data_IF_071960450943
#
_entry.id   IF_071960450943
#
_cell.length_a   1.000
_cell.length_b   1.000
_cell.length_c   1.000
_cell.angle_alpha   90.00
_cell.angle_beta   90.00
_cell.angle_gamma   90.00
#
_symmetry.space_group_name_H-M   'P 1'
#
loop_
_entity.id
_entity.type
_entity.pdbx_description
1 polymer ?
2 non-polymer ?
3 water ?
#
# COMPACT_ATOMS: atom_id res chain seq x y z
N UNK A 1 7.98 38.93 19.80
CA UNK A 1 8.34 37.85 18.84
C UNK A 1 7.87 38.23 17.43
N UNK A 2 8.81 38.18 16.47
CA UNK A 2 8.51 38.54 15.06
C UNK A 2 7.34 37.71 14.53
N UNK A 3 6.49 38.36 13.74
CA UNK A 3 5.31 37.70 13.20
C UNK A 3 5.65 36.57 12.21
N UNK A 4 6.87 36.57 11.68
CA UNK A 4 7.33 35.51 10.79
C UNK A 4 8.18 34.46 11.51
N UNK A 5 8.16 34.44 12.86
CA UNK A 5 8.87 33.40 13.57
C UNK A 5 8.27 32.04 13.18
N UNK A 6 9.13 31.07 12.88
CA UNK A 6 8.66 29.74 12.53
C UNK A 6 8.05 29.09 13.78
N UNK A 7 6.78 28.71 13.70
CA UNK A 7 6.10 28.12 14.85
C UNK A 7 6.32 26.59 14.96
N UNK A 8 7.30 26.08 14.20
CA UNK A 8 7.49 24.66 13.98
C UNK A 8 8.98 24.32 13.98
N UNK A 9 9.33 23.10 14.34
CA UNK A 9 10.72 22.67 14.18
C UNK A 9 10.79 21.33 13.45
N UNK A 10 11.89 21.15 12.73
CA UNK A 10 12.16 19.94 12.00
C UNK A 10 12.31 18.74 12.94
N UNK A 11 11.39 17.79 12.80
CA UNK A 11 11.45 16.55 13.57
C UNK A 11 12.14 15.38 12.82
N UNK A 12 11.88 15.24 11.51
CA UNK A 12 12.48 14.18 10.69
C UNK A 12 12.88 14.73 9.31
N UNK A 13 13.97 14.19 8.74
CA UNK A 13 14.47 14.63 7.44
C UNK A 13 15.04 13.44 6.73
N UNK A 14 14.62 13.29 5.47
CA UNK A 14 15.20 12.25 4.64
C UNK A 14 15.72 12.94 3.39
N UNK A 15 17.04 12.98 3.23
CA UNK A 15 17.61 13.61 2.05
C UNK A 15 18.19 12.63 1.05
N UNK A 16 18.08 11.34 1.34
CA UNK A 16 18.56 10.25 0.46
C UNK A 16 20.05 10.37 0.06
N UNK A 17 20.88 10.86 0.98
CA UNK A 17 22.30 10.99 0.71
C UNK A 17 23.00 9.65 0.52
N UNK A 18 22.52 8.60 1.19
CA UNK A 18 23.05 7.23 1.05
C UNK A 18 22.02 6.34 0.34
N UNK A 19 22.48 5.47 -0.57
CA UNK A 19 21.57 4.51 -1.21
C UNK A 19 20.94 3.54 -0.22
N UNK A 20 21.55 3.33 0.93
CA UNK A 20 20.95 2.43 1.93
C UNK A 20 19.59 2.94 2.38
N UNK A 21 19.39 4.26 2.39
CA UNK A 21 18.11 4.81 2.83
C UNK A 21 16.93 4.29 2.00
N UNK A 22 17.16 4.05 0.71
CA UNK A 22 16.12 3.58 -0.20
C UNK A 22 15.49 2.23 0.25
N UNK A 23 16.32 1.39 0.89
CA UNK A 23 15.87 0.12 1.42
C UNK A 23 14.77 0.31 2.47
N UNK A 24 14.64 1.49 3.02
CA UNK A 24 13.57 1.76 4.01
C UNK A 24 12.22 2.17 3.34
N UNK A 25 12.25 2.38 2.03
CA UNK A 25 11.07 2.83 1.29
C UNK A 25 10.48 1.63 0.56
N UNK A 26 9.17 1.67 0.31
CA UNK A 26 8.56 0.63 -0.53
C UNK A 26 7.47 1.22 -1.38
N UNK A 27 7.12 0.52 -2.46
CA UNK A 27 6.00 0.91 -3.28
C UNK A 27 4.68 0.44 -2.64
N UNK A 28 3.75 1.34 -2.40
CA UNK A 28 2.55 0.92 -1.70
C UNK A 28 1.33 1.00 -2.61
N UNK A 29 1.54 1.26 -3.89
CA UNK A 29 0.41 1.14 -4.79
C UNK A 29 0.44 1.89 -6.09
N UNK A 30 -0.51 1.53 -6.94
CA UNK A 30 -0.70 2.16 -8.26
C UNK A 30 -2.20 2.22 -8.55
N UNK A 31 -2.60 3.21 -9.35
CA UNK A 31 -3.96 3.31 -9.85
C UNK A 31 -3.89 4.02 -11.21
N UNK A 32 -4.32 3.32 -12.26
CA UNK A 32 -4.28 3.87 -13.62
C UNK A 32 -2.86 4.29 -14.02
N UNK A 33 -1.86 3.57 -13.51
CA UNK A 33 -0.45 3.82 -13.81
C UNK A 33 0.29 2.59 -13.40
N UNK A 34 1.57 2.50 -13.72
CA UNK A 34 2.41 1.37 -13.34
C UNK A 34 3.80 1.84 -12.92
N UNK A 35 4.47 1.00 -12.15
CA UNK A 35 5.89 1.09 -11.97
C UNK A 35 6.59 0.26 -13.06
N UNK A 36 7.78 0.71 -13.46
CA UNK A 36 8.72 -0.17 -14.16
C UNK A 36 9.55 -1.06 -13.24
N UNK A 37 10.72 -1.42 -13.72
CA UNK A 37 11.58 -2.40 -13.04
C UNK A 37 13.01 -1.87 -13.02
N UNK A 38 13.61 -1.68 -11.84
CA UNK A 38 12.95 -1.94 -10.54
C UNK A 38 11.91 -0.84 -10.25
N UNK A 39 11.07 -1.02 -9.25
CA UNK A 39 10.07 0.01 -9.01
C UNK A 39 10.72 1.28 -8.47
N UNK A 40 11.61 1.11 -7.50
CA UNK A 40 12.34 2.23 -6.91
C UNK A 40 13.80 1.88 -6.77
N UNK A 41 14.65 2.89 -6.78
CA UNK A 41 16.10 2.69 -6.60
C UNK A 41 16.70 4.04 -6.23
N UNK A 42 17.99 4.04 -5.90
CA UNK A 42 18.65 5.29 -5.56
C UNK A 42 19.27 5.90 -6.82
N UNK A 43 19.32 7.22 -6.86
CA UNK A 43 20.03 7.96 -7.90
C UNK A 43 20.94 8.98 -7.21
N UNK A 44 22.23 8.93 -7.54
CA UNK A 44 23.21 9.80 -6.88
C UNK A 44 23.44 11.12 -7.56
N UNK A 45 22.93 11.27 -8.77
CA UNK A 45 23.13 12.49 -9.56
C UNK A 45 22.03 13.54 -9.32
N UNK A 46 20.82 13.10 -9.03
CA UNK A 46 19.72 14.04 -8.79
C UNK A 46 19.72 14.38 -7.29
N UNK A 47 19.61 15.67 -6.99
CA UNK A 47 19.58 16.21 -5.63
C UNK A 47 20.67 15.70 -4.71
N UNK A 48 21.88 15.43 -5.25
CA UNK A 48 22.92 14.66 -4.56
C UNK A 48 22.41 13.45 -3.78
N UNK A 49 21.53 12.65 -4.41
CA UNK A 49 20.95 11.49 -3.80
C UNK A 49 19.48 11.73 -3.73
N UNK A 50 18.69 10.90 -4.42
CA UNK A 50 17.24 11.07 -4.44
C UNK A 50 16.62 9.71 -4.64
N UNK A 51 15.35 9.60 -4.28
CA UNK A 51 14.63 8.36 -4.50
C UNK A 51 14.14 8.41 -5.93
N UNK A 52 14.52 7.40 -6.70
CA UNK A 52 14.07 7.25 -8.07
C UNK A 52 12.90 6.29 -8.18
N UNK A 53 11.79 6.78 -8.74
CA UNK A 53 10.62 5.96 -9.05
C UNK A 53 10.60 5.81 -10.58
N UNK A 54 10.59 4.58 -11.05
CA UNK A 54 10.46 4.28 -12.47
C UNK A 54 9.00 4.06 -12.79
N UNK A 55 8.41 5.00 -13.51
CA UNK A 55 6.96 5.06 -13.67
C UNK A 55 6.59 4.97 -15.14
N UNK A 56 5.34 4.55 -15.38
CA UNK A 56 4.72 4.56 -16.70
C UNK A 56 3.32 5.15 -16.51
N UNK A 57 3.19 6.42 -16.90
CA UNK A 57 1.94 7.14 -16.75
C UNK A 57 1.37 7.33 -18.17
N UNK A 58 0.23 6.71 -18.47
CA UNK A 58 -0.30 6.75 -19.84
C UNK A 58 -0.78 8.14 -20.26
N UNK A 59 -1.04 9.02 -19.30
CA UNK A 59 -1.58 10.35 -19.55
C UNK A 59 -2.98 10.37 -20.16
N UNK A 60 -3.78 9.36 -19.87
CA UNK A 60 -5.14 9.24 -20.43
C UNK A 60 -6.20 9.71 -19.49
N UNK A 61 -5.88 9.79 -18.20
CA UNK A 61 -6.91 10.08 -17.23
C UNK A 61 -6.47 11.16 -16.25
N UNK A 62 -7.37 11.66 -15.42
CA UNK A 62 -7.01 12.78 -14.55
C UNK A 62 -6.40 12.40 -13.20
N UNK A 63 -6.25 11.09 -12.96
CA UNK A 63 -5.64 10.58 -11.73
C UNK A 63 -4.87 9.29 -12.01
N UNK A 64 -3.58 9.44 -12.24
CA UNK A 64 -2.71 8.32 -12.56
C UNK A 64 -1.65 8.31 -11.48
N UNK A 65 -1.74 7.34 -10.56
CA UNK A 65 -0.98 7.41 -9.30
C UNK A 65 -0.01 6.26 -9.11
N UNK A 66 1.19 6.61 -8.66
CA UNK A 66 2.13 5.67 -8.11
C UNK A 66 2.44 6.18 -6.72
N UNK A 67 2.73 5.28 -5.81
CA UNK A 67 2.86 5.68 -4.41
C UNK A 67 4.02 4.94 -3.73
N UNK A 68 4.75 5.65 -2.88
CA UNK A 68 5.80 5.04 -2.08
C UNK A 68 5.60 5.44 -0.62
N UNK A 69 6.34 4.78 0.27
CA UNK A 69 6.10 4.93 1.70
C UNK A 69 7.31 4.55 2.50
N UNK A 70 7.31 5.01 3.76
CA UNK A 70 8.38 4.81 4.70
C UNK A 70 7.81 4.89 6.11
N UNK A 71 8.33 4.10 7.04
CA UNK A 71 7.97 4.29 8.45
C UNK A 71 8.64 5.55 9.01
N UNK A 72 7.93 6.22 9.90
CA UNK A 72 8.44 7.39 10.64
C UNK A 72 7.89 7.25 12.05
N UNK A 73 8.80 6.99 12.99
CA UNK A 73 8.42 6.69 14.38
C UNK A 73 7.68 7.85 15.07
N UNK A 74 8.08 9.07 14.74
CA UNK A 74 7.56 10.23 15.43
C UNK A 74 6.36 10.87 14.70
N UNK A 75 5.89 10.23 13.62
CA UNK A 75 4.88 10.79 12.73
C UNK A 75 3.60 11.30 13.41
N UNK A 76 3.13 10.60 14.44
CA UNK A 76 1.96 11.04 15.20
C UNK A 76 2.14 12.42 15.87
N UNK A 77 3.40 12.81 16.10
CA UNK A 77 3.71 14.12 16.70
C UNK A 77 3.66 15.30 15.69
N UNK A 78 3.67 14.98 14.40
CA UNK A 78 3.93 15.96 13.35
C UNK A 78 2.67 16.63 12.77
N UNK A 79 2.84 17.84 12.22
CA UNK A 79 1.74 18.58 11.62
C UNK A 79 2.04 19.21 10.26
N UNK A 80 3.32 19.22 9.84
CA UNK A 80 3.67 19.75 8.50
C UNK A 80 4.56 18.76 7.79
N UNK A 81 4.23 18.49 6.53
CA UNK A 81 5.12 17.73 5.66
C UNK A 81 5.58 18.62 4.49
N UNK A 82 6.87 18.52 4.15
CA UNK A 82 7.38 19.07 2.89
C UNK A 82 8.12 17.99 2.18
N UNK A 83 8.06 18.01 0.85
CA UNK A 83 8.94 17.16 0.04
C UNK A 83 9.05 17.77 -1.36
N UNK A 84 10.08 17.37 -2.10
CA UNK A 84 10.23 17.81 -3.50
C UNK A 84 10.06 16.64 -4.43
N UNK A 85 9.44 16.91 -5.58
CA UNK A 85 9.43 15.99 -6.72
C UNK A 85 10.19 16.64 -7.89
N UNK A 86 11.01 15.85 -8.59
CA UNK A 86 11.70 16.33 -9.77
C UNK A 86 11.32 15.42 -10.93
N UNK A 87 10.94 16.03 -12.05
CA UNK A 87 10.67 15.26 -13.28
C UNK A 87 11.59 15.78 -14.41
N UNK A 88 12.36 14.88 -15.03
CA UNK A 88 13.24 15.25 -16.15
C UNK A 88 12.48 16.13 -17.14
N UNK A 89 13.05 17.27 -17.48
CA UNK A 89 12.38 18.25 -18.35
C UNK A 89 12.50 17.82 -19.84
N UNK A 90 11.89 16.67 -20.17
CA UNK A 90 12.03 16.10 -21.53
C UNK A 90 11.14 16.84 -22.53
N UNK A 91 11.48 16.74 -23.81
CA UNK A 91 10.73 17.42 -24.86
C UNK A 91 9.31 16.92 -24.84
N UNK A 92 8.37 17.84 -24.91
CA UNK A 92 6.96 17.46 -24.98
C UNK A 92 6.25 17.22 -23.66
N UNK A 93 6.97 17.30 -22.53
CA UNK A 93 6.38 17.07 -21.21
C UNK A 93 5.25 18.06 -20.97
N UNK A 94 4.05 17.54 -20.76
CA UNK A 94 2.86 18.36 -20.68
C UNK A 94 1.82 17.71 -19.76
N UNK A 95 1.07 18.51 -19.01
CA UNK A 95 0.07 17.95 -18.12
C UNK A 95 0.09 18.57 -16.73
N UNK A 96 -0.60 17.93 -15.80
CA UNK A 96 -0.78 18.46 -14.44
C UNK A 96 -0.33 17.38 -13.45
N UNK A 97 0.15 17.82 -12.29
CA UNK A 97 0.55 16.94 -11.20
C UNK A 97 -0.33 17.26 -10.02
N UNK A 98 -0.75 16.21 -9.30
CA UNK A 98 -1.65 16.35 -8.15
C UNK A 98 -1.08 15.61 -6.93
N UNK A 99 0.14 15.96 -6.52
CA UNK A 99 0.84 15.18 -5.49
C UNK A 99 0.12 15.33 -4.16
N UNK A 100 0.13 14.29 -3.33
CA UNK A 100 -0.45 14.38 -1.98
C UNK A 100 0.29 13.37 -1.07
N UNK A 101 -0.27 13.08 0.10
CA UNK A 101 0.35 12.12 1.00
C UNK A 101 -0.73 11.41 1.81
N UNK A 102 -0.34 10.35 2.50
CA UNK A 102 -1.27 9.53 3.28
C UNK A 102 -0.58 9.21 4.60
N UNK A 103 -1.33 9.36 5.71
CA UNK A 103 -0.83 8.87 7.02
C UNK A 103 -1.42 7.50 7.28
N UNK A 104 -0.64 6.55 7.81
CA UNK A 104 -1.15 5.18 7.97
C UNK A 104 -0.50 4.55 9.22
N UNK A 105 -1.14 3.60 9.94
CA UNK A 105 -2.54 3.12 9.75
C UNK A 105 -3.64 4.19 9.77
N UNK A 106 -4.80 3.87 9.18
CA UNK A 106 -5.93 4.79 9.12
C UNK A 106 -6.16 5.33 7.72
N UNK A 107 -5.21 5.08 6.80
CA UNK A 107 -5.28 5.60 5.43
C UNK A 107 -5.84 7.04 5.36
N UNK A 108 -5.16 7.95 6.06
CA UNK A 108 -5.62 9.31 6.13
C UNK A 108 -4.96 10.15 5.04
N UNK A 109 -5.74 10.47 4.02
CA UNK A 109 -5.27 11.24 2.88
C UNK A 109 -5.16 12.69 3.26
N UNK A 110 -3.96 13.25 3.11
CA UNK A 110 -3.67 14.65 3.47
C UNK A 110 -3.21 15.47 2.25
N UNK A 111 -3.55 16.77 2.23
CA UNK A 111 -3.16 17.68 1.16
C UNK A 111 -3.76 17.40 -0.22
N UNK A 112 -4.87 16.67 -0.27
CA UNK A 112 -5.48 16.36 -1.56
C UNK A 112 -5.74 17.65 -2.32
N UNK A 113 -5.28 17.69 -3.57
CA UNK A 113 -5.36 18.85 -4.46
C UNK A 113 -4.92 20.18 -3.85
N UNK A 114 -4.02 20.13 -2.87
CA UNK A 114 -3.51 21.34 -2.23
C UNK A 114 -2.22 21.84 -2.90
N UNK A 115 -1.60 21.01 -3.74
CA UNK A 115 -0.31 21.37 -4.33
C UNK A 115 -0.25 21.08 -5.83
N UNK A 116 -1.39 21.25 -6.50
CA UNK A 116 -1.48 20.98 -7.93
C UNK A 116 -0.60 21.95 -8.73
N UNK A 117 -0.09 21.48 -9.87
CA UNK A 117 0.77 22.30 -10.73
C UNK A 117 0.68 21.84 -12.18
N UNK A 118 0.75 22.80 -13.10
CA UNK A 118 0.96 22.53 -14.52
C UNK A 118 2.45 22.26 -14.69
N UNK A 119 2.79 21.14 -15.34
CA UNK A 119 4.20 20.77 -15.43
C UNK A 119 4.99 21.77 -16.27
N UNK A 120 4.33 22.40 -17.24
CA UNK A 120 4.97 23.34 -18.17
C UNK A 120 5.31 24.69 -17.58
N UNK A 121 4.70 25.01 -16.43
CA UNK A 121 5.05 26.23 -15.73
C UNK A 121 5.85 25.98 -14.43
N UNK A 122 6.28 24.74 -14.20
CA UNK A 122 7.01 24.44 -12.98
C UNK A 122 8.45 24.94 -13.08
N UNK A 123 8.97 25.33 -11.92
CA UNK A 123 10.34 25.77 -11.80
C UNK A 123 11.30 24.78 -12.46
N UNK A 124 12.32 25.30 -13.13
CA UNK A 124 13.35 24.45 -13.71
C UNK A 124 14.56 24.49 -12.79
N UNK A 125 15.15 23.33 -12.53
CA UNK A 125 16.33 23.20 -11.70
C UNK A 125 17.26 22.31 -12.49
N UNK A 126 18.56 22.45 -12.29
CA UNK A 126 19.54 21.67 -13.00
C UNK A 126 20.40 20.79 -12.05
N UNK A 127 20.56 19.51 -12.41
CA UNK A 127 21.51 18.62 -11.72
C UNK A 127 22.39 17.97 -12.77
N UNK A 128 23.71 17.99 -12.54
CA UNK A 128 24.66 17.35 -13.45
C UNK A 128 24.47 17.61 -14.93
N UNK A 129 24.17 18.85 -15.28
CA UNK A 129 24.00 19.23 -16.68
C UNK A 129 22.66 18.82 -17.29
N UNK A 130 21.69 18.45 -16.45
CA UNK A 130 20.36 18.09 -16.93
C UNK A 130 19.26 18.88 -16.22
N UNK A 131 18.19 19.20 -16.96
CA UNK A 131 17.09 20.01 -16.46
C UNK A 131 15.96 19.15 -15.91
N UNK A 132 15.38 19.60 -14.80
CA UNK A 132 14.23 18.96 -14.14
C UNK A 132 13.16 20.01 -13.86
N UNK A 133 11.91 19.61 -13.97
CA UNK A 133 10.84 20.39 -13.40
C UNK A 133 10.75 20.02 -11.92
N UNK A 134 10.63 21.05 -11.07
CA UNK A 134 10.61 20.93 -9.61
C UNK A 134 9.21 21.20 -9.10
N UNK A 135 8.74 20.35 -8.18
CA UNK A 135 7.43 20.52 -7.57
C UNK A 135 7.64 20.43 -6.05
N UNK A 136 7.50 21.55 -5.36
CA UNK A 136 7.74 21.56 -3.92
C UNK A 136 6.34 21.37 -3.30
N UNK A 137 6.21 20.45 -2.36
CA UNK A 137 4.89 20.15 -1.83
C UNK A 137 4.94 20.50 -0.38
N UNK A 138 3.92 21.19 0.12
CA UNK A 138 3.85 21.47 1.57
C UNK A 138 2.44 21.13 1.99
N UNK A 139 2.31 20.32 3.02
CA UNK A 139 1.02 19.83 3.48
C UNK A 139 0.90 20.03 5.00
N UNK A 140 -0.22 20.62 5.42
CA UNK A 140 -0.53 20.79 6.82
C UNK A 140 -1.55 19.75 7.23
N UNK A 141 -1.37 19.18 8.41
CA UNK A 141 -2.29 18.16 8.89
C UNK A 141 -2.35 18.14 10.44
N UNK A 142 -3.36 17.48 10.99
CA UNK A 142 -3.47 17.33 12.44
C UNK A 142 -2.60 16.24 13.00
N UNK A 143 -2.05 16.48 14.18
CA UNK A 143 -1.52 15.39 15.02
C UNK A 143 -2.53 14.23 15.01
N UNK A 144 -2.06 13.05 14.59
CA UNK A 144 -2.96 11.91 14.41
C UNK A 144 -2.43 10.72 15.17
N UNK A 145 -3.23 10.23 16.12
CA UNK A 145 -2.85 9.09 16.95
C UNK A 145 -2.69 7.81 16.11
N UNK A 146 -1.64 7.06 16.40
CA UNK A 146 -1.51 5.74 15.83
C UNK A 146 -0.80 5.66 14.48
N UNK A 147 -0.57 6.80 13.83
CA UNK A 147 0.09 6.77 12.52
C UNK A 147 1.56 6.41 12.67
N UNK A 148 2.04 5.56 11.79
CA UNK A 148 3.41 5.05 11.86
C UNK A 148 4.17 5.13 10.53
N UNK A 149 3.48 5.48 9.46
CA UNK A 149 4.12 5.55 8.16
C UNK A 149 3.52 6.64 7.29
N UNK A 150 4.35 7.14 6.39
CA UNK A 150 3.94 8.20 5.49
C UNK A 150 3.98 7.64 4.09
N UNK A 151 2.91 7.83 3.33
CA UNK A 151 2.90 7.50 1.91
C UNK A 151 2.91 8.79 1.10
N UNK A 152 3.71 8.80 0.03
CA UNK A 152 3.75 9.96 -0.87
C UNK A 152 3.10 9.52 -2.14
N UNK A 153 2.05 10.24 -2.53
CA UNK A 153 1.36 9.89 -3.76
C UNK A 153 1.76 10.86 -4.88
N UNK A 154 2.32 10.30 -5.94
CA UNK A 154 2.67 11.10 -7.12
C UNK A 154 1.58 10.83 -8.14
N UNK A 155 0.81 11.86 -8.48
CA UNK A 155 -0.38 11.68 -9.30
C UNK A 155 -0.27 12.55 -10.56
N UNK A 156 -0.31 11.90 -11.71
CA UNK A 156 -0.38 12.58 -13.00
C UNK A 156 -1.82 12.83 -13.40
N UNK A 157 -2.02 13.98 -14.08
CA UNK A 157 -3.34 14.34 -14.62
C UNK A 157 -3.10 14.65 -16.10
N UNK A 158 -3.40 13.67 -16.95
CA UNK A 158 -3.12 13.75 -18.38
C UNK A 158 -1.67 14.12 -18.62
N UNK A 159 -0.78 13.51 -17.86
CA UNK A 159 0.64 13.76 -17.99
C UNK A 159 1.23 12.44 -18.49
N UNK A 160 1.48 12.36 -19.79
CA UNK A 160 2.00 11.15 -20.37
C UNK A 160 3.50 11.15 -20.14
N UNK A 161 4.00 10.12 -19.45
CA UNK A 161 5.39 10.11 -19.07
C UNK A 161 5.85 8.70 -18.72
N UNK A 162 6.89 8.24 -19.41
CA UNK A 162 7.52 6.95 -19.13
C UNK A 162 8.98 7.22 -18.85
N UNK A 163 9.40 7.02 -17.59
CA UNK A 163 10.76 7.31 -17.17
C UNK A 163 10.86 7.49 -15.65
N UNK A 164 12.01 7.96 -15.16
CA UNK A 164 12.20 8.21 -13.73
C UNK A 164 11.56 9.50 -13.27
N UNK A 165 11.04 9.44 -12.04
CA UNK A 165 10.64 10.63 -11.34
C UNK A 165 11.35 10.58 -10.00
N UNK A 166 11.69 11.75 -9.44
CA UNK A 166 12.50 11.75 -8.23
C UNK A 166 11.81 12.38 -7.05
N UNK A 167 12.04 11.81 -5.86
CA UNK A 167 11.52 12.42 -4.64
C UNK A 167 12.73 12.75 -3.76
N UNK A 168 12.71 13.92 -3.14
CA UNK A 168 13.83 14.34 -2.31
C UNK A 168 13.36 15.21 -1.16
N UNK A 169 14.25 15.39 -0.17
CA UNK A 169 14.02 16.40 0.89
C UNK A 169 12.65 16.22 1.58
N UNK A 170 12.42 15.00 2.04
CA UNK A 170 11.19 14.72 2.78
C UNK A 170 11.39 15.23 4.24
N UNK A 171 10.61 16.21 4.67
CA UNK A 171 10.84 16.84 5.97
C UNK A 171 9.53 16.87 6.73
N UNK A 172 9.59 16.52 8.02
CA UNK A 172 8.44 16.49 8.87
C UNK A 172 8.71 17.41 10.05
N UNK A 173 7.70 18.21 10.39
CA UNK A 173 7.84 19.25 11.43
C UNK A 173 6.76 19.11 12.49
N UNK A 174 7.11 19.45 13.72
CA UNK A 174 6.15 19.53 14.82
C UNK A 174 6.10 20.96 15.39
N UNK A 175 4.90 21.38 15.79
CA UNK A 175 4.68 22.71 16.38
C UNK A 175 5.51 22.83 17.66
N UNK A 176 6.12 24.00 17.92
CA UNK A 176 6.78 24.22 19.22
C UNK A 176 5.78 24.64 20.31
N UNK B 3 2.35 -41.56 10.69
CA UNK B 3 2.64 -41.00 9.33
C UNK B 3 1.92 -39.64 9.11
N UNK B 4 0.64 -39.55 9.49
CA UNK B 4 -0.10 -38.28 9.34
C UNK B 4 -0.20 -37.43 10.61
N UNK B 5 0.66 -37.69 11.60
CA UNK B 5 0.77 -36.82 12.78
C UNK B 5 1.13 -35.43 12.29
N UNK B 6 0.41 -34.42 12.75
CA UNK B 6 0.70 -33.03 12.40
C UNK B 6 2.02 -32.66 13.09
N UNK B 7 3.01 -32.26 12.29
CA UNK B 7 4.31 -31.84 12.79
C UNK B 7 4.30 -30.37 13.23
N UNK B 8 3.11 -29.78 13.33
CA UNK B 8 2.95 -28.37 13.67
C UNK B 8 1.84 -28.18 14.70
N UNK B 9 1.96 -27.13 15.52
CA UNK B 9 0.92 -26.73 16.47
C UNK B 9 0.50 -25.28 16.26
N UNK B 10 -0.74 -25.01 16.60
CA UNK B 10 -1.33 -23.69 16.41
C UNK B 10 -0.65 -22.73 17.32
N UNK B 11 -0.16 -21.61 16.79
CA UNK B 11 0.52 -20.62 17.62
C UNK B 11 -0.32 -19.36 17.81
N UNK B 12 -1.04 -18.97 16.75
CA UNK B 12 -1.91 -17.78 16.77
C UNK B 12 -3.14 -18.08 15.94
N UNK B 13 -4.28 -17.55 16.39
CA UNK B 13 -5.51 -17.70 15.65
C UNK B 13 -6.37 -16.43 15.76
N UNK B 14 -6.92 -16.00 14.64
CA UNK B 14 -7.81 -14.85 14.62
C UNK B 14 -9.06 -15.31 13.91
N UNK B 15 -10.15 -15.46 14.65
CA UNK B 15 -11.43 -15.85 14.03
C UNK B 15 -12.48 -14.71 13.94
N UNK B 16 -12.06 -13.51 14.30
CA UNK B 16 -12.85 -12.29 14.21
C UNK B 16 -14.20 -12.42 14.97
N UNK B 17 -14.18 -13.10 16.10
CA UNK B 17 -15.45 -13.29 16.82
C UNK B 17 -15.93 -11.97 17.45
N UNK B 18 -14.98 -11.08 17.68
CA UNK B 18 -15.26 -9.75 18.26
C UNK B 18 -14.90 -8.62 17.28
N UNK B 19 -15.74 -7.57 17.17
CA UNK B 19 -15.43 -6.44 16.27
C UNK B 19 -14.20 -5.67 16.70
N UNK B 20 -13.87 -5.75 17.98
CA UNK B 20 -12.68 -5.07 18.44
C UNK B 20 -11.42 -5.56 17.66
N UNK B 21 -11.48 -6.78 17.12
CA UNK B 21 -10.29 -7.37 16.46
C UNK B 21 -9.91 -6.54 15.23
N UNK B 22 -10.92 -6.00 14.54
CA UNK B 22 -10.69 -5.24 13.32
C UNK B 22 -9.77 -4.00 13.52
N UNK B 23 -9.75 -3.44 14.72
CA UNK B 23 -8.90 -2.29 15.00
C UNK B 23 -7.42 -2.65 14.93
N UNK B 24 -7.13 -3.95 14.97
CA UNK B 24 -5.77 -4.44 14.82
C UNK B 24 -5.29 -4.50 13.38
N UNK B 25 -6.21 -4.34 12.44
CA UNK B 25 -5.88 -4.53 11.02
C UNK B 25 -5.78 -3.19 10.38
N UNK B 26 -4.94 -3.09 9.35
CA UNK B 26 -4.86 -1.85 8.59
C UNK B 26 -4.75 -2.12 7.09
N UNK B 27 -4.99 -1.08 6.32
CA UNK B 27 -4.96 -1.11 4.86
C UNK B 27 -3.45 -0.90 4.48
N UNK B 28 -2.85 -1.86 3.77
CA UNK B 28 -1.42 -1.72 3.41
C UNK B 28 -1.13 -1.60 1.92
N UNK B 29 -2.13 -1.29 1.11
CA UNK B 29 -1.88 -0.90 -0.26
C UNK B 29 -2.84 -1.47 -1.26
N UNK B 30 -2.86 -0.91 -2.48
CA UNK B 30 -3.71 -1.37 -3.56
C UNK B 30 -2.96 -1.17 -4.84
N UNK B 31 -3.09 -2.12 -5.76
CA UNK B 31 -2.42 -2.10 -7.07
C UNK B 31 -3.42 -2.45 -8.16
N UNK B 32 -3.72 -1.49 -9.04
CA UNK B 32 -4.69 -1.65 -10.13
C UNK B 32 -6.10 -2.02 -9.58
N UNK B 33 -6.36 -1.65 -8.33
CA UNK B 33 -7.64 -1.94 -7.68
C UNK B 33 -7.86 -0.84 -6.66
N UNK B 34 -9.06 -0.75 -6.10
CA UNK B 34 -9.30 0.25 -5.07
C UNK B 34 -10.10 -0.38 -3.92
N UNK B 35 -10.04 0.28 -2.77
CA UNK B 35 -10.92 0.00 -1.65
C UNK B 35 -12.10 0.94 -1.75
N UNK B 36 -13.26 0.50 -1.28
CA UNK B 36 -14.41 1.38 -1.08
C UNK B 36 -14.32 2.09 0.27
N UNK B 37 -15.46 2.53 0.81
CA UNK B 37 -15.54 3.23 2.09
C UNK B 37 -16.62 2.54 2.96
N UNK B 38 -16.28 2.06 4.15
CA UNK B 38 -14.90 2.11 4.67
C UNK B 38 -14.03 1.07 3.97
N UNK B 39 -12.70 1.22 4.00
CA UNK B 39 -11.85 0.20 3.37
C UNK B 39 -12.04 -1.18 4.04
N UNK B 40 -11.96 -1.23 5.36
CA UNK B 40 -12.13 -2.47 6.09
C UNK B 40 -13.06 -2.23 7.28
N UNK B 41 -13.82 -3.26 7.64
CA UNK B 41 -14.77 -3.16 8.75
C UNK B 41 -15.10 -4.58 9.18
N UNK B 42 -15.84 -4.71 10.29
CA UNK B 42 -16.28 -5.98 10.78
C UNK B 42 -17.61 -6.32 10.13
N UNK B 43 -17.82 -7.63 9.94
CA UNK B 43 -19.15 -8.16 9.62
C UNK B 43 -19.46 -9.23 10.66
N UNK B 44 -20.56 -9.06 11.41
CA UNK B 44 -20.90 -9.98 12.47
C UNK B 44 -21.71 -11.19 12.04
N UNK B 45 -22.10 -11.24 10.79
CA UNK B 45 -22.88 -12.36 10.28
C UNK B 45 -22.06 -13.39 9.50
N UNK B 46 -21.31 -12.91 8.50
CA UNK B 46 -20.47 -13.77 7.68
C UNK B 46 -19.38 -14.41 8.60
N UNK B 47 -19.19 -15.72 8.52
CA UNK B 47 -18.15 -16.40 9.32
C UNK B 47 -18.41 -16.33 10.82
N UNK B 48 -19.66 -16.01 11.24
CA UNK B 48 -19.91 -15.62 12.65
C UNK B 48 -18.91 -14.57 13.12
N UNK B 49 -18.63 -13.59 12.25
CA UNK B 49 -17.63 -12.60 12.55
C UNK B 49 -16.50 -12.75 11.55
N UNK B 50 -16.24 -11.72 10.74
CA UNK B 50 -15.20 -11.80 9.67
C UNK B 50 -14.73 -10.39 9.36
N UNK B 51 -13.53 -10.30 8.77
CA UNK B 51 -12.95 -9.05 8.37
C UNK B 51 -13.51 -8.76 6.99
N UNK B 52 -14.21 -7.63 6.83
CA UNK B 52 -14.78 -7.31 5.53
C UNK B 52 -13.94 -6.25 4.85
N UNK B 53 -13.53 -6.51 3.62
CA UNK B 53 -12.82 -5.56 2.80
C UNK B 53 -13.80 -5.12 1.71
N UNK B 54 -13.99 -3.82 1.55
CA UNK B 54 -14.83 -3.35 0.48
C UNK B 54 -13.93 -2.99 -0.66
N UNK B 55 -14.07 -3.73 -1.76
CA UNK B 55 -13.10 -3.63 -2.85
C UNK B 55 -13.76 -3.25 -4.15
N UNK B 56 -12.95 -2.69 -5.06
CA UNK B 56 -13.33 -2.45 -6.45
C UNK B 56 -12.23 -3.01 -7.33
N UNK B 57 -12.51 -4.17 -7.93
CA UNK B 57 -11.61 -4.83 -8.84
C UNK B 57 -12.18 -4.64 -10.24
N UNK B 58 -11.51 -3.84 -11.07
CA UNK B 58 -11.95 -3.61 -12.45
C UNK B 58 -12.02 -4.88 -13.32
N UNK B 59 -11.26 -5.92 -13.01
CA UNK B 59 -11.26 -7.13 -13.82
C UNK B 59 -10.59 -6.97 -15.19
N UNK B 60 -9.71 -5.99 -15.32
CA UNK B 60 -9.04 -5.71 -16.61
C UNK B 60 -7.64 -6.35 -16.71
N UNK B 61 -7.03 -6.63 -15.57
CA UNK B 61 -5.65 -7.10 -15.53
C UNK B 61 -5.52 -8.43 -14.77
N UNK B 62 -4.43 -9.16 -14.98
CA UNK B 62 -4.24 -10.44 -14.28
C UNK B 62 -3.77 -10.31 -12.82
N UNK B 63 -3.51 -9.07 -12.39
CA UNK B 63 -3.04 -8.81 -11.03
C UNK B 63 -3.64 -7.55 -10.47
N UNK B 64 -4.80 -7.67 -9.82
CA UNK B 64 -5.43 -6.51 -9.22
C UNK B 64 -5.49 -6.81 -7.73
N UNK B 65 -4.75 -6.05 -6.93
CA UNK B 65 -4.48 -6.45 -5.55
C UNK B 65 -4.93 -5.42 -4.55
N UNK B 66 -5.48 -5.88 -3.41
CA UNK B 66 -5.65 -5.06 -2.23
C UNK B 66 -4.99 -5.83 -1.12
N UNK B 67 -4.48 -5.13 -0.11
CA UNK B 67 -3.70 -5.76 0.91
C UNK B 67 -4.08 -5.22 2.26
N UNK B 68 -4.14 -6.11 3.26
CA UNK B 68 -4.32 -5.71 4.63
C UNK B 68 -3.35 -6.41 5.49
N UNK B 69 -3.23 -5.96 6.74
CA UNK B 69 -2.17 -6.42 7.62
C UNK B 69 -2.53 -6.32 9.07
N UNK B 70 -1.84 -7.12 9.86
CA UNK B 70 -1.95 -7.08 11.31
C UNK B 70 -0.59 -7.43 11.89
N UNK B 71 -0.28 -6.91 13.07
CA UNK B 71 0.87 -7.35 13.83
C UNK B 71 0.59 -8.71 14.48
N UNK B 72 1.59 -9.58 14.47
CA UNK B 72 1.53 -10.81 15.29
C UNK B 72 2.83 -11.01 16.04
N UNK B 73 2.74 -11.15 17.35
CA UNK B 73 3.96 -11.22 18.16
C UNK B 73 4.78 -12.46 17.86
N UNK B 74 4.13 -13.56 17.50
CA UNK B 74 4.87 -14.80 17.38
C UNK B 74 5.33 -15.10 15.96
N UNK B 75 5.14 -14.18 15.05
CA UNK B 75 5.24 -14.47 13.62
C UNK B 75 6.61 -15.06 13.24
N UNK B 76 7.68 -14.58 13.87
CA UNK B 76 9.04 -15.06 13.56
C UNK B 76 9.26 -16.54 13.89
N UNK B 77 8.38 -17.11 14.72
CA UNK B 77 8.46 -18.53 15.09
C UNK B 77 7.73 -19.45 14.11
N UNK B 78 6.94 -18.86 13.21
CA UNK B 78 5.96 -19.63 12.45
C UNK B 78 6.47 -20.08 11.09
N UNK B 79 5.85 -21.14 10.59
CA UNK B 79 6.14 -21.69 9.26
C UNK B 79 4.94 -22.05 8.43
N UNK B 80 3.72 -22.03 9.02
CA UNK B 80 2.54 -22.29 8.20
C UNK B 80 1.49 -21.24 8.53
N UNK B 81 0.90 -20.72 7.48
CA UNK B 81 -0.26 -19.81 7.56
C UNK B 81 -1.42 -20.44 6.86
N UNK B 82 -2.59 -20.39 7.50
CA UNK B 82 -3.83 -20.70 6.82
C UNK B 82 -4.77 -19.50 6.98
N UNK B 83 -5.58 -19.27 5.96
CA UNK B 83 -6.70 -18.35 6.13
C UNK B 83 -7.74 -18.65 5.08
N UNK B 84 -8.94 -18.12 5.28
CA UNK B 84 -10.01 -18.28 4.33
C UNK B 84 -10.43 -16.95 3.78
N UNK B 85 -10.80 -16.96 2.51
CA UNK B 85 -11.46 -15.81 1.89
C UNK B 85 -12.86 -16.24 1.45
N UNK B 86 -13.87 -15.38 1.64
CA UNK B 86 -15.20 -15.60 1.09
C UNK B 86 -15.58 -14.47 0.18
N UNK B 87 -16.16 -14.81 -0.98
CA UNK B 87 -16.66 -13.81 -1.92
C UNK B 87 -18.13 -14.12 -2.19
N UNK B 88 -19.03 -13.14 -2.02
CA UNK B 88 -20.44 -13.36 -2.34
C UNK B 88 -20.60 -13.97 -3.71
N UNK B 89 -21.41 -15.03 -3.79
CA UNK B 89 -21.57 -15.79 -5.02
C UNK B 89 -22.64 -15.12 -5.90
N UNK B 90 -22.35 -13.87 -6.28
CA UNK B 90 -23.28 -13.01 -7.01
C UNK B 90 -23.34 -13.42 -8.48
N UNK B 91 -24.41 -13.04 -9.17
CA UNK B 91 -24.55 -13.37 -10.58
C UNK B 91 -23.41 -12.81 -11.43
N UNK B 92 -22.90 -13.63 -12.34
CA UNK B 92 -21.86 -13.20 -13.26
C UNK B 92 -20.44 -13.22 -12.71
N UNK B 93 -20.27 -13.60 -11.44
CA UNK B 93 -18.93 -13.72 -10.87
C UNK B 93 -18.09 -14.64 -11.73
N UNK B 94 -16.98 -14.11 -12.26
CA UNK B 94 -16.11 -14.83 -13.19
C UNK B 94 -14.66 -14.36 -13.04
N UNK B 95 -13.71 -15.28 -13.17
CA UNK B 95 -12.29 -14.98 -13.16
C UNK B 95 -11.53 -15.75 -12.09
N UNK B 96 -10.33 -15.27 -11.74
CA UNK B 96 -9.42 -16.06 -10.92
C UNK B 96 -8.89 -15.26 -9.73
N UNK B 97 -8.59 -15.97 -8.66
CA UNK B 97 -8.06 -15.34 -7.45
C UNK B 97 -6.66 -15.86 -7.26
N UNK B 98 -5.73 -14.97 -6.85
CA UNK B 98 -4.33 -15.34 -6.64
C UNK B 98 -3.86 -14.90 -5.24
N UNK B 99 -4.54 -15.37 -4.19
CA UNK B 99 -4.29 -14.85 -2.84
C UNK B 99 -2.94 -15.33 -2.29
N UNK B 100 -2.27 -14.51 -1.49
CA UNK B 100 -0.97 -14.91 -0.96
C UNK B 100 -0.73 -14.08 0.28
N UNK B 101 0.52 -13.97 0.75
CA UNK B 101 0.78 -13.22 1.96
C UNK B 101 2.16 -12.61 1.97
N UNK B 102 2.41 -11.66 2.85
CA UNK B 102 3.73 -10.99 2.92
C UNK B 102 4.10 -10.82 4.37
N UNK B 103 5.37 -11.12 4.70
CA UNK B 103 5.92 -10.89 6.03
C UNK B 103 6.67 -9.56 6.01
N UNK B 104 6.67 -8.83 7.11
CA UNK B 104 7.38 -7.56 7.17
C UNK B 104 7.75 -7.27 8.61
N UNK B 105 8.84 -6.56 8.91
CA UNK B 105 9.92 -6.07 8.00
C UNK B 105 10.52 -7.10 7.03
N UNK B 106 11.01 -6.60 5.89
CA UNK B 106 11.64 -7.45 4.87
C UNK B 106 10.78 -7.64 3.63
N UNK B 107 9.47 -7.31 3.70
CA UNK B 107 8.57 -7.50 2.53
C UNK B 107 8.79 -8.87 1.82
N UNK B 108 8.75 -9.95 2.59
CA UNK B 108 8.96 -11.28 2.05
C UNK B 108 7.63 -11.86 1.56
N UNK B 109 7.44 -11.91 0.24
CA UNK B 109 6.23 -12.49 -0.30
C UNK B 109 6.25 -13.99 -0.10
N UNK B 110 5.18 -14.53 0.47
CA UNK B 110 5.11 -15.97 0.74
C UNK B 110 3.91 -16.57 0.04
N UNK B 111 4.10 -17.77 -0.52
CA UNK B 111 3.02 -18.50 -1.17
C UNK B 111 2.54 -17.92 -2.49
N UNK B 112 3.39 -17.14 -3.15
CA UNK B 112 2.99 -16.53 -4.41
C UNK B 112 2.51 -17.57 -5.37
N UNK B 113 1.29 -17.37 -5.88
CA UNK B 113 0.67 -18.29 -6.86
C UNK B 113 0.55 -19.76 -6.40
N UNK B 114 0.64 -19.99 -5.08
CA UNK B 114 0.55 -21.35 -4.54
C UNK B 114 -0.91 -21.79 -4.22
N UNK B 115 -1.86 -20.84 -4.28
CA UNK B 115 -3.24 -21.14 -3.89
C UNK B 115 -4.26 -20.50 -4.84
N UNK B 116 -3.94 -20.49 -6.12
CA UNK B 116 -4.79 -19.87 -7.13
C UNK B 116 -6.05 -20.71 -7.36
N UNK B 117 -7.14 -20.06 -7.77
CA UNK B 117 -8.40 -20.75 -7.99
C UNK B 117 -9.29 -20.01 -8.94
N UNK B 118 -10.06 -20.77 -9.70
CA UNK B 118 -11.13 -20.22 -10.52
C UNK B 118 -12.30 -19.96 -9.61
N UNK B 119 -12.86 -18.74 -9.64
CA UNK B 119 -13.94 -18.41 -8.72
C UNK B 119 -15.21 -19.25 -8.98
N UNK B 120 -15.43 -19.60 -10.24
CA UNK B 120 -16.61 -20.37 -10.68
C UNK B 120 -16.58 -21.83 -10.26
N UNK B 121 -15.41 -22.30 -9.86
CA UNK B 121 -15.20 -23.69 -9.51
C UNK B 121 -14.97 -23.86 -8.00
N UNK B 122 -15.09 -22.76 -7.26
CA UNK B 122 -14.80 -22.78 -5.82
C UNK B 122 -15.97 -23.30 -4.98
N UNK B 123 -15.65 -23.83 -3.80
CA UNK B 123 -16.62 -24.36 -2.85
C UNK B 123 -17.67 -23.28 -2.47
N UNK B 124 -18.94 -23.70 -2.38
CA UNK B 124 -19.99 -22.78 -1.96
C UNK B 124 -20.34 -23.07 -0.51
N UNK B 125 -20.44 -22.01 0.27
CA UNK B 125 -20.83 -22.11 1.66
C UNK B 125 -21.94 -21.05 1.85
N UNK B 126 -22.71 -21.17 2.93
CA UNK B 126 -23.73 -20.17 3.23
C UNK B 126 -23.62 -19.60 4.61
N UNK B 127 -23.98 -18.33 4.73
CA UNK B 127 -24.18 -17.62 5.99
C UNK B 127 -25.44 -16.75 5.87
N UNK B 128 -26.28 -16.79 6.89
CA UNK B 128 -27.55 -16.07 6.92
C UNK B 128 -28.35 -16.11 5.64
N UNK B 129 -28.49 -17.29 5.05
CA UNK B 129 -29.24 -17.46 3.82
C UNK B 129 -28.63 -16.94 2.54
N UNK B 130 -27.33 -16.60 2.56
CA UNK B 130 -26.67 -16.18 1.33
C UNK B 130 -25.43 -17.07 1.03
N UNK B 131 -25.13 -17.23 -0.25
CA UNK B 131 -24.07 -18.09 -0.72
C UNK B 131 -22.80 -17.27 -0.96
N UNK B 132 -21.65 -17.91 -0.71
CA UNK B 132 -20.32 -17.32 -0.83
C UNK B 132 -19.43 -18.36 -1.48
N UNK B 133 -18.49 -17.93 -2.32
CA UNK B 133 -17.40 -18.84 -2.74
C UNK B 133 -16.32 -18.81 -1.67
N UNK B 134 -15.75 -19.97 -1.33
CA UNK B 134 -14.78 -20.08 -0.27
C UNK B 134 -13.43 -20.50 -0.88
N UNK B 135 -12.37 -19.83 -0.47
CA UNK B 135 -11.02 -20.06 -0.96
C UNK B 135 -10.19 -20.26 0.28
N UNK B 136 -9.75 -21.50 0.50
CA UNK B 136 -8.95 -21.78 1.66
C UNK B 136 -7.51 -21.62 1.18
N UNK B 137 -6.68 -21.03 2.02
CA UNK B 137 -5.31 -20.72 1.64
C UNK B 137 -4.38 -21.36 2.65
N UNK B 138 -3.40 -22.12 2.18
CA UNK B 138 -2.40 -22.67 3.09
C UNK B 138 -1.02 -22.33 2.52
N UNK B 139 -0.15 -21.73 3.33
CA UNK B 139 1.16 -21.29 2.85
C UNK B 139 2.22 -21.81 3.80
N UNK B 140 3.26 -22.43 3.24
CA UNK B 140 4.43 -22.86 4.02
C UNK B 140 5.57 -21.86 3.81
N UNK B 141 6.28 -21.48 4.86
CA UNK B 141 7.34 -20.49 4.69
C UNK B 141 8.40 -20.79 5.72
N UNK B 142 9.58 -20.19 5.57
CA UNK B 142 10.67 -20.42 6.54
C UNK B 142 10.56 -19.50 7.70
N UNK B 143 10.95 -19.95 8.89
CA UNK B 143 11.10 -19.03 10.00
C UNK B 143 12.03 -17.88 9.58
N UNK B 144 11.59 -16.66 9.86
CA UNK B 144 12.28 -15.47 9.41
C UNK B 144 12.34 -14.59 10.61
N UNK B 145 13.53 -14.11 10.94
CA UNK B 145 13.66 -13.29 12.12
C UNK B 145 13.31 -11.83 11.84
N UNK B 146 12.91 -11.15 12.90
CA UNK B 146 12.61 -9.73 12.82
C UNK B 146 11.22 -9.39 12.23
N UNK B 147 10.46 -10.37 11.76
CA UNK B 147 9.15 -10.09 11.14
C UNK B 147 8.11 -9.80 12.24
N UNK B 148 7.22 -8.85 11.99
CA UNK B 148 6.28 -8.44 13.04
C UNK B 148 4.85 -8.35 12.51
N UNK B 149 4.72 -8.17 11.19
CA UNK B 149 3.45 -7.90 10.50
C UNK B 149 3.22 -8.98 9.45
N UNK B 150 1.99 -9.48 9.42
CA UNK B 150 1.56 -10.33 8.34
C UNK B 150 0.63 -9.52 7.46
N UNK B 151 0.91 -9.49 6.17
CA UNK B 151 0.02 -8.85 5.20
C UNK B 151 -0.66 -9.96 4.42
N UNK B 152 -1.96 -9.83 4.22
CA UNK B 152 -2.71 -10.71 3.34
C UNK B 152 -2.98 -10.00 2.01
N UNK B 153 -2.60 -10.65 0.92
CA UNK B 153 -2.75 -10.08 -0.41
C UNK B 153 -3.92 -10.77 -1.10
N UNK B 154 -4.97 -10.00 -1.36
CA UNK B 154 -6.14 -10.51 -2.05
C UNK B 154 -6.00 -10.01 -3.48
N UNK B 155 -5.87 -10.95 -4.40
CA UNK B 155 -5.52 -10.59 -5.75
C UNK B 155 -6.52 -11.17 -6.73
N UNK B 156 -7.14 -10.30 -7.50
CA UNK B 156 -8.00 -10.73 -8.60
C UNK B 156 -7.23 -10.80 -9.90
N UNK B 157 -7.66 -11.70 -10.78
CA UNK B 157 -7.05 -11.88 -12.08
C UNK B 157 -8.22 -11.98 -13.06
N UNK B 158 -8.41 -10.91 -13.82
CA UNK B 158 -9.62 -10.71 -14.63
C UNK B 158 -10.90 -11.03 -13.88
N UNK B 159 -10.96 -10.59 -12.63
CA UNK B 159 -12.13 -10.81 -11.80
C UNK B 159 -12.78 -9.45 -11.56
N UNK B 160 -13.83 -9.15 -12.33
CA UNK B 160 -14.52 -7.87 -12.20
C UNK B 160 -15.48 -7.98 -11.02
N UNK B 161 -15.25 -7.17 -10.00
CA UNK B 161 -16.00 -7.30 -8.75
C UNK B 161 -15.96 -6.01 -7.89
N UNK B 162 -17.12 -5.49 -7.57
CA UNK B 162 -17.24 -4.32 -6.73
C UNK B 162 -18.16 -4.70 -5.57
N UNK B 163 -17.62 -4.83 -4.37
CA UNK B 163 -18.40 -5.34 -3.25
C UNK B 163 -17.48 -5.86 -2.13
N UNK B 164 -18.06 -6.49 -1.11
CA UNK B 164 -17.24 -7.02 -0.03
C UNK B 164 -16.53 -8.32 -0.39
N UNK B 165 -15.31 -8.46 0.14
CA UNK B 165 -14.59 -9.73 0.20
C UNK B 165 -14.23 -9.96 1.68
N UNK B 166 -14.25 -11.20 2.14
CA UNK B 166 -14.10 -11.44 3.57
C UNK B 166 -12.83 -12.23 3.85
N UNK B 167 -12.19 -11.96 4.96
CA UNK B 167 -11.10 -12.81 5.43
C UNK B 167 -11.52 -13.40 6.75
N UNK B 168 -11.24 -14.68 6.97
CA UNK B 168 -11.60 -15.29 8.25
C UNK B 168 -10.59 -16.38 8.64
N UNK B 169 -10.62 -16.81 9.90
CA UNK B 169 -9.90 -18.03 10.28
C UNK B 169 -8.42 -17.95 9.93
N UNK B 170 -7.77 -16.88 10.38
CA UNK B 170 -6.34 -16.68 10.12
C UNK B 170 -5.62 -17.48 11.19
N UNK B 171 -4.79 -18.45 10.78
CA UNK B 171 -4.14 -19.35 11.73
C UNK B 171 -2.63 -19.43 11.38
N UNK B 172 -1.79 -19.31 12.39
CA UNK B 172 -0.32 -19.44 12.23
C UNK B 172 0.14 -20.62 13.06
N UNK B 173 0.99 -21.47 12.47
CA UNK B 173 1.47 -22.66 13.13
C UNK B 173 3.02 -22.66 13.22
N UNK B 174 3.53 -23.23 14.30
CA UNK B 174 4.99 -23.42 14.42
C UNK B 174 5.28 -24.93 14.54
N UNK B 175 6.49 -25.34 14.17
CA UNK B 175 6.89 -26.76 14.22
C UNK B 175 6.91 -27.28 15.65
N UNK B 176 6.60 -28.56 15.85
CA UNK B 176 6.63 -29.17 17.22
C UNK B 176 8.06 -29.33 17.75
X LIG C 1 19.01 14.54 -1.73
X LIG D 1 -15.09 -16.00 12.04
#
# INVERSE_FOLDING_TARGET
MASNEARYVLAEEVDFSSPEEVKNWWNSGTWQAEFGSPDIEWNGEVGNGALQLNVKLPGKSDWEEVRVARKFERLSECEILEYDIYIPNVEGLKGRLRPYAVLNPGWVKIGLDMNNANVESAEIITFGGKEYRRFHVRIEFDRTAGVKELHIGVVGDHLRYDGPIFIDNVRLYKRTGGX
XASNEARYVLAEEVDFSSPEEVKNWWNSGTWQAEFGSPDIEWNGEVGNGALQLNVKLPGKSDWEEVRVARKFERLSECEILEYDIYIPNVEGLKGRLRPYAVLNPGWVKIGLDMNNANVESAEIITFGGKEYRRFHVRIEFDRTAGVKELHIGVVGDHLRYDGPIFIDNVRLYKRTGGX
CA CA
CA CA
#
